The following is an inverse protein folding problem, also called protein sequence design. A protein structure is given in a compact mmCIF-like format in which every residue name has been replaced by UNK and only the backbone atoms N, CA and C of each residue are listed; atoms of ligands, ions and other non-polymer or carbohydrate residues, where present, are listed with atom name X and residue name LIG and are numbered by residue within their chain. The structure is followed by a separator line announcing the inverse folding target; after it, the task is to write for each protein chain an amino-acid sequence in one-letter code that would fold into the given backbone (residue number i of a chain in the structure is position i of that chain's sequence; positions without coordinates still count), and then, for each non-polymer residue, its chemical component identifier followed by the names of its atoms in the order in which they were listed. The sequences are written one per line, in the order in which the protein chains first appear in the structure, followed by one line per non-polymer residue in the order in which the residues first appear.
data_IF_005336246825
#
_entry.id   IF_005336246825
#
_cell.length_a   1.000
_cell.length_b   1.000
_cell.length_c   1.000
_cell.angle_alpha   90.00
_cell.angle_beta   90.00
_cell.angle_gamma   90.00
#
_symmetry.space_group_name_H-M   'P 1'
#
loop_
_entity.id
_entity.type
_entity.pdbx_description
1 polymer ?
#
# COMPACT_ATOMS: atom_id res chain seq x y z
N UNK A 1 -1.25 20.87 22.38
CA UNK A 1 -0.41 20.08 21.43
C UNK A 1 -0.81 19.07 20.34
N UNK A 2 -0.48 17.68 20.91
CA UNK A 2 -1.14 16.48 20.55
C UNK A 2 -2.94 16.57 19.51
N UNK A 3 -3.93 17.08 20.66
CA UNK A 3 -5.25 16.82 19.84
C UNK A 3 -5.17 17.70 18.32
N UNK A 4 -4.22 18.97 18.45
CA UNK A 4 -3.77 19.44 17.03
C UNK A 4 -3.58 18.80 16.12
N UNK A 5 -2.78 18.16 16.74
CA UNK A 5 -1.74 17.39 15.60
C UNK A 5 -2.78 16.38 15.30
N UNK A 6 -3.35 15.94 15.97
CA UNK A 6 -4.66 14.63 15.88
C UNK A 6 -6.08 15.13 14.37
N UNK A 7 -6.16 16.59 15.12
CA UNK A 7 -7.22 17.00 14.10
C UNK A 7 -6.63 17.38 12.80
N UNK A 8 -5.57 17.69 12.58
CA UNK A 8 -4.52 18.48 11.15
C UNK A 8 -4.34 16.67 10.30
N UNK A 9 -4.06 15.91 11.17
CA UNK A 9 -3.78 14.40 10.67
C UNK A 9 -5.06 13.93 10.57
N UNK A 10 -6.66 14.16 11.05
CA UNK A 10 -8.09 13.65 10.46
C UNK A 10 -8.56 14.98 9.82
N UNK A 11 -7.87 15.99 9.35
CA UNK A 11 -8.02 16.88 8.59
C UNK A 11 -7.18 16.50 6.86
N UNK A 12 -6.24 16.26 6.86
CA UNK A 12 -5.75 15.05 5.85
C UNK A 12 -6.27 14.24 5.65
N UNK A 13 -7.60 14.31 4.55
CA UNK A 13 -8.57 13.43 3.99
C UNK A 13 -7.81 12.31 3.84
N UNK A 14 -6.79 12.05 3.27
CA UNK A 14 -5.96 11.18 3.01
C UNK A 14 -6.07 9.87 3.71
N UNK A 15 -6.40 8.98 3.15
CA UNK A 15 -6.12 7.14 3.98
C UNK A 15 -7.32 7.50 4.73
N UNK A 16 -8.45 7.99 4.89
CA UNK A 16 -9.22 8.43 6.34
C UNK A 16 -10.68 7.36 5.41
N UNK A 17 -10.84 6.72 3.94
CA UNK A 17 -11.57 6.44 3.56
C UNK A 17 -11.22 4.83 4.28
N UNK A 18 -12.97 4.38 4.41
CA UNK A 18 -12.53 2.39 4.01
C UNK A 18 -12.06 1.98 3.11
N UNK A 19 -11.37 1.11 2.65
CA UNK A 19 -11.77 0.27 1.69
C UNK A 19 -12.39 -1.59 1.71
N UNK A 20 -13.00 -2.28 1.51
CA UNK A 20 -13.81 -3.17 1.00
C UNK A 20 -12.83 -4.05 -0.23
N UNK A 21 -11.81 -4.43 0.18
CA UNK A 21 -11.52 -5.29 -1.02
C UNK A 21 -11.37 -7.00 -0.65
N UNK A 22 -11.01 -7.99 -1.22
CA UNK A 22 -10.69 -9.20 -0.89
C UNK A 22 -8.88 -9.28 -1.38
N UNK A 23 -8.63 -10.28 -0.28
CA UNK A 23 -7.01 -10.79 -0.37
C UNK A 23 -7.07 -11.62 -1.61
N UNK A 24 -5.70 -12.17 -1.84
CA UNK A 24 -5.12 -12.99 -2.86
C UNK A 24 -5.61 -14.70 -2.36
N UNK A 25 -6.51 -15.04 -1.39
CA UNK A 25 -6.86 -15.99 -0.96
C UNK A 25 -8.64 -16.10 -0.80
N UNK A 26 -9.15 -15.16 -1.22
CA UNK A 26 -10.15 -14.51 -0.99
C UNK A 26 -11.01 -14.20 -0.29
N UNK A 27 -9.97 -13.69 0.78
CA UNK A 27 -10.49 -13.83 2.04
C UNK A 27 -10.74 -11.74 2.14
N UNK A 28 -11.84 -11.28 2.29
CA UNK A 28 -12.62 -10.31 2.31
C UNK A 28 -11.67 -9.00 3.43
N UNK A 29 -11.20 -8.35 2.85
CA UNK A 29 -10.46 -7.52 3.73
C UNK A 29 -11.15 -6.00 3.92
N UNK A 30 -10.92 -5.65 4.91
CA UNK A 30 -11.84 -4.38 5.26
C UNK A 30 -9.97 -3.00 6.23
N UNK A 31 -9.75 -2.02 5.78
CA UNK A 31 -9.23 -0.97 6.62
C UNK A 31 -8.69 -1.60 7.75
N UNK A 32 -9.92 -1.64 8.83
CA UNK A 32 -10.21 -2.16 10.00
C UNK A 32 -9.33 -3.26 10.44
N UNK A 33 -9.23 -4.48 9.31
CA UNK A 33 -8.34 -5.60 9.71
C UNK A 33 -7.15 -5.96 10.09
N UNK A 34 -6.23 -4.26 9.42
CA UNK A 34 -4.95 -3.71 9.61
C UNK A 34 -4.48 -2.57 11.03
N UNK A 35 -6.06 -2.58 11.70
CA UNK A 35 -5.45 -1.64 13.05
C UNK A 35 -4.71 -3.07 14.05
N UNK A 36 -4.25 -2.20 14.68
CA UNK A 36 -2.95 -2.35 15.59
C UNK A 36 -1.54 -2.80 14.69
N UNK A 37 -1.56 -2.40 13.30
CA UNK A 37 -0.74 -2.65 12.73
C UNK A 37 0.34 -1.63 11.82
N UNK A 38 1.57 -1.58 11.60
CA UNK A 38 2.21 -0.88 10.69
C UNK A 38 2.05 -1.40 9.08
N UNK A 39 1.36 -0.81 8.51
CA UNK A 39 1.49 -1.27 6.64
C UNK A 39 1.41 -0.31 6.04
N UNK A 40 2.67 -0.65 4.63
CA UNK A 40 2.94 -0.19 3.50
C UNK A 40 2.34 -0.46 2.56
N UNK A 41 1.12 0.43 2.09
CA UNK A 41 0.43 0.71 0.89
C UNK A 41 0.76 0.45 -0.64
N UNK A 42 0.93 -0.15 -1.10
CA UNK A 42 0.97 0.29 -2.54
C UNK A 42 0.35 0.10 -3.52
N UNK A 43 -0.42 0.77 -4.56
CA UNK A 43 -0.79 1.26 -5.56
C UNK A 43 -0.32 1.00 -7.03
N UNK A 44 -0.78 -0.57 -7.43
CA UNK A 44 -0.06 -0.87 -8.98
C UNK A 44 -0.70 -1.98 -9.38
N UNK A 45 -0.04 -2.86 -10.44
CA UNK A 45 -1.16 -3.81 -11.07
C UNK A 45 0.14 -4.66 -11.62
N UNK A 46 -0.42 -5.94 -12.14
CA UNK A 46 0.70 -6.74 -12.69
C UNK A 46 1.28 -7.28 -13.84
N UNK A 47 0.92 -6.54 -14.61
CA UNK A 47 0.92 -6.20 -16.15
C UNK A 47 2.15 -4.71 -16.39
N UNK A 48 2.68 -4.29 -15.23
CA UNK A 48 3.38 -3.14 -15.52
C UNK A 48 5.04 -3.47 -15.86
N UNK A 49 5.62 -3.49 -17.03
CA UNK A 49 6.65 -4.05 -17.50
C UNK A 49 7.57 -4.02 -16.73
N UNK A 50 8.15 -2.61 -16.25
CA UNK A 50 9.27 -2.06 -15.63
C UNK A 50 8.61 -1.68 -14.17
N UNK A 51 7.99 -1.01 -13.95
CA UNK A 51 8.08 -0.01 -12.14
C UNK A 51 7.59 -0.58 -11.55
N UNK A 52 6.38 -1.58 -11.42
CA UNK A 52 5.87 -2.28 -10.36
C UNK A 52 6.81 -3.26 -9.72
N UNK A 53 7.65 -4.00 -10.37
CA UNK A 53 8.55 -4.74 -10.06
C UNK A 53 9.88 -4.24 -9.57
N UNK A 54 10.16 -3.10 -9.89
CA UNK A 54 10.90 -2.36 -8.56
C UNK A 54 10.93 -2.13 -7.69
N UNK A 55 9.43 -1.13 -7.78
CA UNK A 55 8.92 -0.65 -6.57
C UNK A 55 8.75 -1.67 -5.59
N UNK A 56 8.04 -3.18 -6.01
CA UNK A 56 7.38 -4.33 -4.78
C UNK A 56 9.15 -4.31 -4.73
N UNK A 57 10.34 -4.71 -5.66
CA UNK A 57 11.56 -5.39 -4.63
C UNK A 57 12.10 -4.14 -3.94
N UNK A 58 11.78 -2.39 -3.71
CA UNK A 58 12.22 -2.08 -3.28
C UNK A 58 11.19 -1.76 -1.46
N UNK A 59 10.20 -2.41 -1.53
CA UNK A 59 9.76 -2.54 -0.86
C UNK A 59 9.88 -3.39 0.09
N UNK A 60 10.32 -5.20 -0.55
CA UNK A 60 10.46 -5.97 -0.27
C UNK A 60 11.73 -5.79 0.83
N UNK A 61 12.75 -4.99 0.18
CA UNK A 61 13.96 -4.84 1.02
C UNK A 61 13.92 -3.95 2.07
N UNK A 62 12.73 -3.27 1.69
CA UNK A 62 12.77 -2.11 3.56
C UNK A 62 11.95 -3.01 4.45
N UNK A 63 11.26 -3.92 3.98
CA UNK A 63 10.60 -4.48 4.98
C UNK A 63 11.69 -5.51 5.59
N UNK A 64 12.33 -6.19 4.79
CA UNK A 64 13.43 -7.20 5.39
C UNK A 64 14.64 -6.51 6.17
N UNK A 65 14.85 -5.01 6.20
CA UNK A 65 15.48 -4.59 6.72
C UNK A 65 15.00 -3.77 8.48
N UNK A 66 13.40 -3.58 8.12
CA UNK A 66 12.66 -3.55 9.45
C UNK A 66 12.54 -4.70 10.23
N UNK A 67 12.53 -6.22 9.93
CA UNK A 67 12.75 -7.22 10.18
C UNK A 67 14.10 -7.82 10.99
N UNK A 68 15.45 -6.98 10.82
CA UNK A 68 16.63 -7.44 11.11
C UNK A 68 16.11 -6.70 12.50
N UNK A 69 15.65 -5.92 13.18
CA UNK A 69 15.39 -5.22 14.55
C UNK A 69 14.20 -5.81 15.02
N UNK A 70 14.34 -6.81 15.83
CA UNK A 70 13.26 -7.94 16.66
C UNK A 70 12.52 -6.73 17.37
N UNK A 71 12.83 -5.92 17.95
CA UNK A 71 12.55 -4.82 18.96
C UNK A 71 11.55 -3.76 18.10
N UNK A 72 11.31 -3.82 16.59
CA UNK A 72 10.84 -3.18 16.22
C UNK A 72 9.22 -3.86 15.47
N UNK A 73 8.14 -3.45 15.40
CA UNK A 73 6.31 -4.00 15.40
C UNK A 73 7.20 -4.18 14.02
N UNK A 74 6.21 -5.88 13.35
CA UNK A 74 6.33 -5.94 12.03
C UNK A 74 5.53 -4.88 11.15
N UNK A 75 5.98 -5.10 10.14
CA UNK A 75 5.49 -4.20 8.95
C UNK A 75 4.00 -5.22 8.41
N UNK A 76 3.51 -5.34 7.70
CA UNK A 76 2.76 -5.43 6.93
C UNK A 76 2.61 -4.66 5.33
N UNK A 77 3.35 -5.17 4.42
CA UNK A 77 3.62 -4.40 3.19
C UNK A 77 2.09 -4.76 2.18
N UNK A 78 1.43 -4.10 1.87
CA UNK A 78 0.03 -4.25 1.15
C UNK A 78 0.14 -3.86 -0.32
N UNK A 79 -0.19 -4.63 -1.60
CA UNK A 79 0.08 -4.34 -2.96
C UNK A 79 -1.76 -4.11 -3.09
N UNK A 80 -2.48 -3.33 -3.20
CA UNK A 80 -3.58 -2.98 -4.05
C UNK A 80 -3.26 -2.81 -5.32
N UNK A 81 -4.17 -3.46 -6.56
CA UNK A 81 -3.84 -3.34 -7.78
C UNK A 81 -4.96 -2.11 -8.19
N UNK A 82 -4.77 -1.72 -9.25
CA UNK A 82 -5.55 -0.58 -9.88
C UNK A 82 -6.19 -0.87 -11.33
N UNK A 83 -5.97 -2.32 -11.56
CA UNK A 83 -6.56 -3.04 -12.79
C UNK A 83 -7.24 -4.12 -12.13
N UNK A 84 -8.25 -4.28 -11.64
CA UNK A 84 -9.05 -5.60 -11.44
C UNK A 84 -9.40 -5.93 -12.47
N UNK A 85 -9.73 -5.95 -13.68
CA UNK A 85 -9.77 -6.49 -14.96
C UNK A 85 -8.75 -7.55 -15.16
N UNK A 86 -7.53 -7.18 -14.82
CA UNK A 86 -6.56 -8.49 -15.35
C UNK A 86 -5.58 -9.15 -14.14
N UNK A 87 -6.09 -8.17 -12.99
CA UNK A 87 -5.38 -8.84 -11.61
C UNK A 87 -6.35 -9.13 -11.12
N UNK A 88 -6.64 -10.49 -10.96
CA UNK A 88 -7.83 -11.49 -9.98
C UNK A 88 -6.75 -11.92 -8.95
N UNK A 89 -7.19 -12.53 -8.01
CA UNK A 89 -6.99 -13.11 -6.76
C UNK A 89 -5.80 -14.11 -7.18
N UNK A 90 -5.95 -14.95 -7.96
CA UNK A 90 -4.83 -16.12 -8.28
C UNK A 90 -3.67 -15.28 -8.93
N UNK A 91 -3.91 -14.08 -9.93
CA UNK A 91 -2.99 -13.83 -10.73
C UNK A 91 -2.00 -12.65 -9.78
N UNK A 92 -2.90 -11.79 -8.38
CA UNK A 92 -1.90 -11.54 -7.46
C UNK A 92 -1.23 -12.35 -6.86
N UNK A 93 -1.71 -13.32 -6.57
CA UNK A 93 -0.75 -14.82 -5.77
C UNK A 93 0.17 -15.14 -6.47
N UNK A 94 -0.14 -15.10 -8.12
CA UNK A 94 1.83 -15.86 -8.67
C UNK A 94 2.06 -14.35 -8.42
N UNK A 95 2.06 -13.27 -9.25
CA UNK A 95 3.08 -12.36 -9.20
C UNK A 95 3.84 -11.79 -7.96
N UNK A 96 2.61 -11.81 -6.96
CA UNK A 96 3.66 -11.59 -5.19
C UNK A 96 4.09 -12.52 -4.92
N UNK A 97 4.25 -13.64 -4.94
CA UNK A 97 5.06 -15.05 -4.87
C UNK A 97 6.40 -14.63 -4.73
N UNK A 98 7.11 -13.88 -6.30
CA UNK A 98 8.45 -13.91 -5.85
C UNK A 98 9.26 -12.87 -5.15
N UNK A 99 8.31 -11.45 -4.07
CA UNK A 99 8.62 -10.79 -4.04
C UNK A 99 8.77 -10.66 -2.88
N UNK A 100 7.69 -10.85 -1.44
CA UNK A 100 8.23 -11.13 -0.47
C UNK A 100 6.63 -12.14 0.47
N UNK A 101 7.35 -12.96 1.26
CA UNK A 101 6.12 -13.79 1.46
C UNK A 101 5.22 -13.21 2.51
N UNK A 102 5.60 -11.83 3.30
CA UNK A 102 4.73 -10.94 4.13
C UNK A 102 3.59 -10.45 2.98
N UNK A 103 3.64 -10.35 1.77
CA UNK A 103 3.35 -9.47 1.08
C UNK A 103 1.72 -9.51 0.27
N UNK A 104 0.70 -8.59 0.80
CA UNK A 104 -0.14 -9.44 0.61
C UNK A 104 -1.38 -8.53 -0.50
N UNK A 105 -1.89 -9.21 -1.31
CA UNK A 105 -2.30 -8.46 -2.37
C UNK A 105 -4.14 -8.53 -2.28
N UNK A 106 -4.11 -7.28 -2.34
CA UNK A 106 -5.65 -7.22 -2.17
C UNK A 106 -6.52 -6.52 -4.09
N UNK A 107 -7.35 -7.12 -4.24
CA UNK A 107 -8.44 -6.93 -5.31
C UNK A 107 -9.52 -6.80 -5.19
N UNK A 108 -10.94 -6.57 -6.27
CA UNK A 108 -11.92 -6.26 -5.89
C UNK A 108 -12.76 -5.70 -6.95
N UNK A 109 -13.82 -5.68 -7.48
CA UNK A 109 -14.62 -5.26 -8.41
C UNK A 109 -14.29 -3.66 -8.77
N UNK A 110 -13.97 -3.06 -9.84
CA UNK A 110 -13.17 -1.96 -10.50
C UNK A 110 -14.04 -1.07 -9.16
N UNK A 111 -15.01 -0.82 -8.85
CA UNK A 111 -15.86 0.24 -8.10
C UNK A 111 -15.49 -0.13 -6.45
N UNK A 112 -15.06 -1.11 -5.86
CA UNK A 112 -14.49 -1.40 -5.05
C UNK A 112 -12.32 -0.78 -4.99
N UNK A 113 -12.38 -0.78 -5.94
CA UNK A 113 -10.53 -0.81 -6.56
C UNK A 113 -10.73 1.25 -6.28
N UNK A 114 -11.35 1.64 -7.32
CA UNK A 114 -11.51 3.07 -7.39
C UNK A 114 -11.76 3.41 -5.72
N UNK A 115 -12.43 3.03 -5.47
CA UNK A 115 -13.03 3.89 -3.90
C UNK A 115 -11.71 3.23 -3.58
N UNK A 116 -10.89 2.55 -2.96
CA UNK A 116 -9.44 2.34 -2.63
C UNK A 116 -8.60 3.87 -2.84
N UNK A 117 -8.83 4.27 -4.16
CA UNK A 117 -7.77 4.06 -4.87
C UNK A 117 -8.01 5.98 -4.49
N UNK A 118 -9.29 6.37 -4.34
CA UNK A 118 -9.94 7.78 -4.13
C UNK A 118 -9.64 7.71 -2.71
N UNK A 119 -9.79 6.85 -1.86
CA UNK A 119 -9.40 7.29 -0.36
C UNK A 119 -8.10 7.87 0.02
N UNK A 120 -6.80 6.99 -0.86
CA UNK A 120 -5.66 7.59 -1.40
C UNK A 120 -5.05 8.37 -1.98
N UNK A 121 -6.16 9.21 -2.63
CA UNK A 121 -6.12 10.34 -3.66
C UNK A 121 -4.99 9.64 -4.97
N UNK A 122 -5.05 8.53 -4.81
CA UNK A 122 -4.21 7.75 -6.21
C UNK A 122 -4.65 7.82 -7.49
N UNK A 123 -4.22 8.83 -8.05
CA UNK A 123 -4.59 8.61 -9.75
C UNK A 123 -4.58 7.43 -10.36
N UNK A 124 -5.12 6.95 -10.94
CA UNK A 124 -5.91 6.18 -11.94
C UNK A 124 -6.35 6.48 -13.61
N UNK A 125 -5.39 6.05 -14.52
CA UNK A 125 -5.95 6.25 -15.68
C UNK A 125 -5.93 5.17 -16.68
N UNK A 126 -6.84 4.63 -17.26
CA UNK A 126 -6.09 4.20 -18.25
C UNK A 126 -6.23 4.22 -19.59
N UNK A 127 -4.59 4.10 -19.86
CA UNK A 127 -4.43 4.15 -21.65
C UNK A 127 -5.51 3.64 -22.61
N UNK A 128 -5.26 4.47 -24.14
CA UNK A 128 -5.37 3.56 -24.74
C UNK A 128 -5.25 2.29 -25.28
N UNK A 129 -6.03 1.67 -25.59
CA UNK A 129 -6.16 -0.22 -26.04
C UNK A 129 -5.33 0.08 -27.51
N UNK A 130 -3.90 -0.98 -26.94
CA UNK A 130 -3.32 -0.72 -28.29
C UNK A 130 -4.27 -2.02 -29.83
N UNK A 131 -3.37 -2.60 -30.49
CA UNK A 131 -4.07 -3.05 -32.10
C UNK A 131 -4.57 -5.15 -31.35
N UNK A 132 -3.82 -4.76 -30.07
CA UNK A 132 -3.79 -6.21 -30.09
C UNK A 132 -4.87 -6.41 -28.58
N UNK A 133 -5.25 -5.20 -28.04
CA UNK A 133 -6.04 -4.76 -26.71
C UNK A 133 -5.60 -4.90 -25.64
N UNK A 134 -4.19 -4.68 -25.50
CA UNK A 134 -3.70 -4.28 -24.40
C UNK A 134 -3.45 -2.60 -23.91
N UNK A 135 -3.17 -2.49 -22.84
CA UNK A 135 -3.45 -1.04 -22.28
C UNK A 135 -2.13 -0.79 -20.83
N UNK A 136 -1.52 0.29 -20.69
CA UNK A 136 -0.90 0.51 -19.53
C UNK A 136 -2.12 1.45 -19.38
N UNK A 137 -2.10 1.35 -17.58
CA UNK A 137 -2.04 2.11 -16.59
C UNK A 137 -1.44 3.11 -16.06
N UNK A 138 -1.78 4.27 -16.30
CA UNK A 138 -0.78 5.49 -15.26
C UNK A 138 -1.31 5.59 -14.15
N UNK A 139 -0.46 5.45 -13.13
CA UNK A 139 -0.98 5.43 -11.66
C UNK A 139 -0.22 6.10 -10.91
N UNK A 140 -0.22 6.85 -10.01
CA UNK A 140 0.95 7.39 -8.98
C UNK A 140 1.52 6.55 -8.36
N UNK A 141 2.83 6.35 -8.65
CA UNK A 141 4.11 5.51 -7.98
C UNK A 141 4.45 6.08 -6.26
N UNK A 142 3.35 5.63 -6.17
CA UNK A 142 3.81 6.74 -4.41
C UNK A 142 3.56 5.20 -3.43
N UNK A 143 4.15 5.00 -2.30
CA UNK A 143 3.98 4.03 -1.13
C UNK A 143 3.52 4.80 -0.30
N UNK A 144 2.37 4.48 0.60
CA UNK A 144 1.79 5.14 1.91
C UNK A 144 2.15 4.30 3.06
N UNK A 145 2.12 5.24 3.86
CA UNK A 145 2.66 4.72 5.41
C UNK A 145 1.00 4.93 6.52
N UNK A 146 0.55 3.60 6.92
CA UNK A 146 -0.32 4.08 7.72
C UNK A 146 0.02 3.34 8.99
N UNK A 147 -0.02 4.23 10.21
CA UNK A 147 0.00 3.73 11.45
C UNK A 147 -0.66 2.68 12.37
N UNK A 148 -0.42 2.04 13.09
CA UNK A 148 -1.49 1.00 13.71
C UNK A 148 -2.84 1.98 14.47
N UNK A 149 -2.96 3.14 14.44
CA UNK A 149 -4.43 3.64 14.39
C UNK A 149 -5.61 3.42 13.24
N UNK A 150 -4.63 3.17 12.23
CA UNK A 150 -4.99 3.32 10.85
C UNK A 150 -5.39 4.98 10.42
N UNK A 151 -4.15 5.81 10.79
CA UNK A 151 -4.46 6.88 10.12
C UNK A 151 -2.64 7.17 9.08
N UNK A 152 -3.42 7.47 8.37
CA UNK A 152 -1.91 8.15 7.15
C UNK A 152 -0.48 8.89 7.68
N UNK A 153 0.65 8.35 7.95
CA UNK A 153 1.50 9.12 8.48
C UNK A 153 2.73 9.75 7.46
N UNK A 154 3.05 8.99 6.10
CA UNK A 154 3.54 9.53 5.34
C UNK A 154 3.64 8.79 3.50
N UNK A 155 3.93 9.64 3.00
CA UNK A 155 4.48 8.79 1.36
C UNK A 155 5.62 9.07 1.07
N UNK A 156 5.81 7.98 -0.26
CA UNK A 156 7.37 7.85 -0.39
C UNK A 156 7.09 7.92 -1.60
N UNK A 157 8.21 8.83 -2.79
CA UNK A 157 8.42 8.72 -3.98
C UNK A 157 8.74 7.45 -4.20
N UNK A 158 8.87 7.40 -6.00
CA UNK A 158 9.56 6.28 -6.83
C UNK A 158 11.05 6.67 -5.85
N UNK A 159 11.64 7.94 -6.07
CA UNK A 159 13.01 7.99 -6.02
C UNK A 159 13.83 8.23 -4.20
N UNK A 160 12.59 7.19 -3.16
CA UNK A 160 13.88 6.97 -2.25
C UNK A 160 14.03 5.61 -2.38
N UNK A 161 14.88 5.43 -1.74
CA UNK A 161 15.86 4.33 -1.81
C UNK A 161 15.33 3.41 -0.84
N UNK A 162 15.61 1.99 -0.47
CA UNK A 162 15.05 1.22 0.53
C UNK A 162 15.38 1.38 1.88
N UNK A 163 16.85 1.90 2.21
CA UNK A 163 17.23 2.39 3.13
C UNK A 163 16.83 3.82 3.64
N UNK A 164 16.44 4.43 3.00
CA UNK A 164 15.32 5.79 3.58
C UNK A 164 13.91 5.18 3.74
N UNK A 165 13.51 4.36 3.05
CA UNK A 165 12.35 3.72 3.55
C UNK A 165 12.18 3.31 4.68
N UNK A 166 13.08 2.41 5.23
CA UNK A 166 13.04 1.46 6.52
C UNK A 166 13.35 2.45 7.32
N UNK A 167 14.57 3.61 7.19
CA UNK A 167 15.02 4.53 8.11
C UNK A 167 13.97 5.22 8.88
N UNK A 168 12.81 6.26 7.89
CA UNK A 168 11.98 6.52 7.79
C UNK A 168 10.73 6.02 8.93
N UNK A 169 10.71 4.85 8.27
CA UNK A 169 9.29 3.97 8.74
C UNK A 169 9.66 3.86 10.66
N UNK A 170 10.83 3.21 10.33
CA UNK A 170 11.49 3.58 11.95
C UNK A 170 11.79 4.55 12.63
N UNK A 171 12.15 5.58 12.23
CA UNK A 171 11.71 7.14 12.99
C UNK A 171 10.22 7.33 13.39
N UNK A 172 8.89 6.73 12.53
CA UNK A 172 7.84 6.60 13.20
C UNK A 172 7.37 5.74 13.96
N UNK A 173 7.96 4.88 13.63
CA UNK A 173 7.53 3.76 15.16
C UNK A 173 8.34 3.84 16.37
N UNK A 174 9.34 4.86 16.18
CA UNK A 174 9.82 5.56 17.88
C UNK A 174 9.21 6.29 17.91
N UNK A 175 8.72 7.17 17.48
CA UNK A 175 8.08 8.54 17.69
C UNK A 175 6.70 8.32 17.37
N UNK A 176 5.77 7.36 17.24
CA UNK A 176 4.75 6.92 17.50
C UNK A 176 4.31 6.98 19.14
N UNK A 177 3.43 7.53 19.40
CA UNK A 177 2.04 7.70 20.84
C UNK A 177 1.10 7.30 20.09
N UNK A 178 0.12 5.94 20.58
CA UNK A 178 -0.93 5.59 20.28
C UNK A 178 -1.57 6.75 21.05
N UNK A 179 -3.29 6.80 20.08
CA UNK A 179 -4.00 7.56 20.74
C UNK A 179 -5.02 6.92 21.73
N UNK A 180 -4.92 8.25 23.14
CA UNK A 180 -5.85 7.64 24.09
C UNK A 180 -6.96 6.93 23.79
N UNK A 181 -7.81 5.75 24.07
CA UNK A 181 -8.82 5.00 24.12
C UNK A 181 -10.09 5.97 24.56
#
# INVERSE_FOLDING_TARGET
QRERRLRHLRQLALGQGDFQLQDSAGIPRRKADFLGRWVLLYFGFTHCPDVCPEELQKLSRAVELLERDPALPPVQPLFVTVDPERDDAAALRRYLRDFHPRLLGLTGTPEQVRAAAAAFRVYVSAGPRDEDGDYIVDHSVLTFLVGPDGLFRDCYSRSRTAEELARSVKGHMESYEPLPA
#
